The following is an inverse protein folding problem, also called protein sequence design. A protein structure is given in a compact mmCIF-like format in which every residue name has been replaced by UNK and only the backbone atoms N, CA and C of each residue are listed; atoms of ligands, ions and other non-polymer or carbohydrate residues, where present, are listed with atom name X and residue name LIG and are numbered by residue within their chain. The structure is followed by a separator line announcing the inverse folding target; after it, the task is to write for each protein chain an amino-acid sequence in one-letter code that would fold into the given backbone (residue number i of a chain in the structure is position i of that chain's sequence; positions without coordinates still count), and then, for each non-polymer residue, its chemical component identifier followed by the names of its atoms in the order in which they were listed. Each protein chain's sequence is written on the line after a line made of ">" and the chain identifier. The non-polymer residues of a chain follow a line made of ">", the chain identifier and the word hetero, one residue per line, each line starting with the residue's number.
data_IF_212794563197
#
_entry.id   IF_212794563197
#
_cell.length_a   1.000
_cell.length_b   1.000
_cell.length_c   1.000
_cell.angle_alpha   90.00
_cell.angle_beta   90.00
_cell.angle_gamma   90.00
#
_symmetry.space_group_name_H-M   'P 1'
#
loop_
_entity.id
_entity.type
_entity.pdbx_description
1 polymer ?
#
# COMPACT_ATOMS: atom_id res chain seq x y z
N UNK A 1 0.03 43.75 7.53
CA UNK A 1 -1.30 43.16 6.89
C UNK A 1 -2.48 44.11 7.09
N UNK A 2 -2.61 44.90 8.09
CA UNK A 2 -3.89 45.58 8.46
C UNK A 2 -4.27 46.44 7.32
N UNK A 3 -3.60 46.83 5.96
CA UNK A 3 -4.15 47.73 5.27
C UNK A 3 -5.13 46.64 4.21
N UNK A 4 -4.56 45.09 4.15
CA UNK A 4 -5.59 44.43 3.22
C UNK A 4 -6.99 44.00 4.15
N UNK A 5 -7.45 44.21 5.16
CA UNK A 5 -8.12 43.84 5.84
C UNK A 5 -9.00 45.14 5.85
N UNK A 6 -8.36 46.66 6.56
CA UNK A 6 -8.77 47.82 6.43
C UNK A 6 -9.76 47.92 4.44
N UNK A 7 -8.87 47.37 3.71
CA UNK A 7 -9.80 47.47 1.82
C UNK A 7 -10.70 46.64 1.77
N UNK A 8 -11.05 45.35 2.74
CA UNK A 8 -12.05 44.27 2.80
C UNK A 8 -13.38 44.87 3.88
N UNK A 9 -13.37 46.53 4.01
CA UNK A 9 -14.32 46.99 4.78
C UNK A 9 -14.03 46.80 6.29
N UNK A 10 -13.29 45.80 6.71
CA UNK A 10 -13.10 45.61 8.65
C UNK A 10 -12.84 47.00 9.45
N UNK A 11 -13.95 47.64 10.32
CA UNK A 11 -13.72 48.64 11.09
C UNK A 11 -12.68 48.81 11.60
N UNK A 12 -12.19 50.07 11.77
CA UNK A 12 -10.82 50.12 12.15
C UNK A 12 -10.59 49.65 13.95
N UNK A 13 -11.63 49.58 15.06
CA UNK A 13 -10.96 49.33 16.21
C UNK A 13 -11.28 48.04 16.38
N UNK A 14 -11.66 47.03 15.45
CA UNK A 14 -11.36 45.51 15.32
C UNK A 14 -10.47 44.90 15.06
N UNK A 15 -9.35 46.01 13.86
CA UNK A 15 -8.27 45.69 13.60
C UNK A 15 -6.99 46.09 15.22
N UNK A 16 -7.44 47.30 15.78
CA UNK A 16 -6.40 47.72 16.94
C UNK A 16 -6.64 46.48 17.89
N UNK A 17 -8.17 46.23 18.10
CA UNK A 17 -8.20 44.93 19.41
C UNK A 17 -6.97 43.61 18.70
N UNK A 18 -6.98 43.33 17.30
CA UNK A 18 -6.36 41.71 17.11
C UNK A 18 -4.99 42.42 17.19
N UNK A 19 -4.43 43.81 16.90
CA UNK A 19 -2.99 44.31 16.85
C UNK A 19 -2.58 43.97 18.34
N UNK A 20 -3.37 44.57 19.58
CA UNK A 20 -3.49 44.04 20.73
C UNK A 20 -3.10 43.04 21.14
N UNK A 21 -3.96 41.66 20.65
CA UNK A 21 -4.43 40.63 21.07
C UNK A 21 -2.97 39.56 20.44
N UNK A 22 -2.44 40.02 19.59
CA UNK A 22 -1.26 39.40 18.64
C UNK A 22 0.20 39.39 19.48
N UNK A 23 0.09 41.08 19.91
CA UNK A 23 1.78 41.64 20.43
C UNK A 23 1.49 40.98 22.46
N UNK A 24 0.30 40.16 22.80
CA UNK A 24 0.41 39.49 24.38
C UNK A 24 0.74 38.13 23.43
N UNK A 25 2.08 37.83 24.07
CA UNK A 25 2.63 36.47 24.28
C UNK A 25 2.06 35.97 24.79
N UNK A 26 0.79 35.21 24.88
CA UNK A 26 0.66 34.46 26.39
C UNK A 26 1.77 32.85 26.42
N UNK A 27 2.58 33.37 27.55
CA UNK A 27 3.78 32.34 27.44
C UNK A 27 3.16 31.11 27.71
N UNK A 28 4.06 30.58 26.48
CA UNK A 28 3.58 28.98 26.01
C UNK A 28 4.01 28.13 27.49
N UNK A 29 3.53 28.41 28.81
CA UNK A 29 3.81 27.20 29.84
C UNK A 29 4.49 25.73 28.95
N UNK A 30 5.65 25.30 29.40
CA UNK A 30 6.50 24.70 28.46
C UNK A 30 6.08 23.17 29.69
N UNK A 31 5.06 22.37 29.34
CA UNK A 31 4.34 21.26 30.02
C UNK A 31 5.00 20.23 30.01
N UNK A 32 5.47 19.07 31.16
CA UNK A 32 6.68 18.20 30.59
C UNK A 32 5.38 17.51 29.68
N UNK A 33 6.39 15.89 29.68
CA UNK A 33 5.78 15.39 28.36
C UNK A 33 4.13 14.42 28.97
N UNK A 34 2.99 14.75 28.58
CA UNK A 34 1.99 14.33 28.93
C UNK A 34 1.71 12.86 27.99
N UNK A 35 1.18 12.16 28.29
CA UNK A 35 0.36 10.98 27.71
C UNK A 35 -1.32 11.65 27.10
N UNK A 36 -1.31 11.30 25.60
CA UNK A 36 -2.38 11.81 24.93
C UNK A 36 -3.45 10.78 25.35
N UNK A 37 -4.52 10.92 25.75
CA UNK A 37 -5.46 9.88 25.09
C UNK A 37 -6.40 10.84 24.62
N UNK A 38 -6.39 9.64 22.87
CA UNK A 38 -7.28 9.92 21.99
C UNK A 38 -8.81 9.38 22.19
N UNK A 39 -9.84 10.14 22.65
CA UNK A 39 -11.42 9.47 22.45
C UNK A 39 -11.97 10.13 20.77
N UNK A 40 -13.41 9.83 20.72
CA UNK A 40 -14.27 10.38 19.87
C UNK A 40 -15.08 11.19 20.59
N UNK A 41 -15.17 12.54 19.87
CA UNK A 41 -16.04 13.69 20.67
C UNK A 41 -17.75 13.10 20.37
N UNK A 42 -18.00 13.24 21.04
CA UNK A 42 -19.69 13.13 21.67
C UNK A 42 -20.35 13.65 22.82
N UNK A 43 -21.36 13.46 23.15
CA UNK A 43 -22.54 13.68 24.06
C UNK A 43 -21.59 13.59 25.53
N UNK A 44 -21.17 12.11 25.81
CA UNK A 44 -20.85 11.52 26.99
C UNK A 44 -18.91 11.79 26.80
N UNK A 45 -18.34 12.78 26.34
CA UNK A 45 -17.09 13.04 25.72
C UNK A 45 -17.18 14.04 27.31
N UNK A 46 -17.56 14.91 27.21
CA UNK A 46 -17.43 15.47 28.77
C UNK A 46 -17.38 14.47 30.43
N UNK A 47 -18.71 13.78 30.36
CA UNK A 47 -18.50 12.88 31.26
C UNK A 47 -17.46 11.44 31.62
N UNK A 48 -16.68 11.19 30.66
CA UNK A 48 -15.97 10.18 30.10
C UNK A 48 -14.71 11.49 30.87
N UNK A 49 -14.24 12.28 30.33
CA UNK A 49 -13.43 13.49 31.14
C UNK A 49 -13.47 13.22 32.44
N UNK A 50 -14.39 13.57 33.13
CA UNK A 50 -15.25 13.67 34.46
C UNK A 50 -14.48 12.44 35.09
N UNK A 51 -14.88 11.17 34.90
CA UNK A 51 -14.58 9.87 35.21
C UNK A 51 -12.95 9.78 35.03
N UNK A 52 -12.43 9.92 33.75
CA UNK A 52 -10.89 9.94 34.08
C UNK A 52 -10.35 11.00 34.74
N UNK A 53 -10.32 12.14 35.27
CA UNK A 53 -9.77 12.91 36.30
C UNK A 53 -10.16 12.35 37.73
N UNK A 54 -11.44 11.99 37.71
CA UNK A 54 -11.69 11.51 38.92
C UNK A 54 -11.35 10.29 39.39
N UNK A 55 -10.69 9.44 38.60
CA UNK A 55 -10.12 7.83 39.23
C UNK A 55 -8.82 7.84 38.28
N UNK A 56 -8.30 9.32 38.08
CA UNK A 56 -6.20 9.24 37.54
C UNK A 56 -5.92 8.86 38.88
N UNK A 57 -6.17 9.10 39.93
CA UNK A 57 -5.11 8.65 41.09
C UNK A 57 -5.10 7.17 41.55
N UNK A 58 -6.31 6.30 41.03
CA UNK A 58 -6.11 4.82 40.93
C UNK A 58 -5.02 4.37 40.04
N UNK A 59 -4.67 4.50 39.17
CA UNK A 59 -3.46 4.19 37.89
C UNK A 59 -2.06 5.01 38.99
N UNK A 60 -2.35 6.01 39.40
CA UNK A 60 -0.83 6.37 39.93
C UNK A 60 -0.40 5.85 41.04
N UNK A 61 -1.77 5.35 42.19
CA UNK A 61 -1.26 4.63 43.08
C UNK A 61 -0.66 2.56 42.51
N UNK A 62 -1.80 2.44 41.65
CA UNK A 62 -1.27 0.96 41.34
C UNK A 62 0.24 0.96 40.27
N UNK A 63 0.46 1.78 40.04
CA UNK A 63 1.92 2.02 38.88
C UNK A 63 2.30 3.07 39.12
N UNK A 64 3.31 2.87 40.46
CA UNK A 64 4.15 4.41 41.12
C UNK A 64 5.55 4.26 40.05
N UNK A 65 6.06 2.89 39.29
CA UNK A 65 7.39 3.19 38.62
C UNK A 65 7.11 3.57 37.19
N UNK A 66 5.91 4.34 36.99
CA UNK A 66 5.58 4.84 35.43
C UNK A 66 5.60 6.23 35.69
N UNK A 67 6.51 7.00 35.07
CA UNK A 67 6.59 8.19 35.29
C UNK A 67 5.67 9.13 34.48
N UNK A 68 4.81 8.30 33.45
CA UNK A 68 4.17 9.02 32.58
C UNK A 68 2.59 8.66 33.18
N UNK A 69 2.45 8.22 34.28
CA UNK A 69 0.88 8.52 35.15
C UNK A 69 1.38 9.33 36.42
N UNK A 70 2.08 10.20 36.52
CA UNK A 70 2.49 11.21 37.21
C UNK A 70 0.91 12.30 37.35
N UNK A 71 0.65 12.67 36.10
CA UNK A 71 -0.32 13.66 35.75
C UNK A 71 -1.22 13.10 34.76
N UNK A 72 -2.91 13.59 34.91
CA UNK A 72 -3.47 13.35 34.16
C UNK A 72 -3.03 13.22 32.26
N UNK A 73 -3.68 12.35 31.77
CA UNK A 73 -3.72 12.56 30.14
C UNK A 73 -4.14 13.57 29.74
N UNK A 74 -3.31 14.36 28.47
CA UNK A 74 -3.84 15.00 27.97
C UNK A 74 -5.38 14.43 26.65
N UNK A 75 -6.34 14.89 27.15
CA UNK A 75 -7.54 14.09 26.36
C UNK A 75 -7.69 14.81 24.65
N UNK A 76 -7.82 14.21 23.84
CA UNK A 76 -8.13 14.86 22.63
C UNK A 76 -8.70 14.02 21.76
N UNK A 77 -9.69 14.81 21.18
CA UNK A 77 -11.38 14.13 20.63
C UNK A 77 -10.82 13.87 19.24
N UNK A 78 -10.83 12.67 18.71
CA UNK A 78 -11.43 12.54 17.28
C UNK A 78 -12.72 12.81 16.65
N UNK A 79 -12.82 13.50 15.44
CA UNK A 79 -14.06 13.66 15.16
C UNK A 79 -15.06 12.28 14.50
N UNK A 80 -16.10 12.26 15.75
CA UNK A 80 -16.83 11.12 14.96
C UNK A 80 -17.87 11.36 13.66
N UNK A 81 -17.30 9.93 13.27
CA UNK A 81 -18.53 9.98 12.09
C UNK A 81 -20.19 10.43 12.13
N UNK A 82 -19.91 11.70 11.21
CA UNK A 82 -21.55 11.51 10.83
C UNK A 82 -22.24 10.95 10.18
N UNK A 83 -23.69 11.25 10.39
CA UNK A 83 -24.64 10.68 9.45
C UNK A 83 -24.48 11.16 8.14
N UNK A 84 -23.90 12.15 7.61
CA UNK A 84 -23.43 12.43 6.12
C UNK A 84 -22.34 11.37 5.86
N UNK A 85 -21.56 11.08 6.65
CA UNK A 85 -20.22 10.45 6.43
C UNK A 85 -20.85 8.82 6.09
N UNK A 86 -21.92 8.70 6.94
CA UNK A 86 -22.63 7.40 6.48
C UNK A 86 -23.45 7.21 5.44
N UNK A 87 -24.14 8.15 5.01
CA UNK A 87 -24.63 7.97 4.28
C UNK A 87 -24.14 8.29 2.72
N UNK A 88 -23.23 9.86 2.87
CA UNK A 88 -23.07 9.91 1.58
C UNK A 88 -21.44 9.20 1.46
N UNK A 89 -21.40 8.16 1.04
CA UNK A 89 -20.60 7.45 0.08
C UNK A 89 -20.49 8.01 -1.11
N UNK A 90 -19.38 8.64 -1.65
CA UNK A 90 -19.52 9.54 -3.27
C UNK A 90 -19.64 8.39 -3.97
N UNK A 91 -19.02 7.17 -3.49
CA UNK A 91 -19.60 5.76 -4.58
C UNK A 91 -19.79 4.51 -3.91
N UNK A 92 -21.25 4.10 -4.71
CA UNK A 92 -21.75 2.97 -4.28
C UNK A 92 -20.73 2.22 -4.24
N UNK A 93 -20.45 1.16 -3.39
CA UNK A 93 -20.10 0.25 -3.04
C UNK A 93 -20.31 -0.78 -4.21
N UNK A 94 -19.63 -1.20 -5.43
CA UNK A 94 -20.06 -2.11 -6.36
C UNK A 94 -19.60 -3.49 -5.10
N UNK A 95 -20.71 -4.59 -5.27
CA UNK A 95 -20.76 -5.12 -4.34
C UNK A 95 -19.54 -6.10 -5.17
N UNK A 96 -18.95 -6.53 -4.19
CA UNK A 96 -17.88 -7.57 -4.85
C UNK A 96 -18.30 -8.63 -4.86
N UNK A 97 -19.43 -8.83 -5.66
CA UNK A 97 -20.13 -10.35 -6.17
C UNK A 97 -18.71 -10.79 -6.43
N UNK A 98 -17.97 -11.77 -5.11
CA UNK A 98 -17.48 -13.36 -5.28
C UNK A 98 -18.46 -14.10 -6.01
N UNK A 99 -18.43 -14.00 -6.92
CA UNK A 99 -19.38 -14.76 -7.91
C UNK A 99 -18.95 -16.41 -7.12
N UNK A 100 -19.87 -16.86 -6.11
CA UNK A 100 -19.97 -17.81 -5.87
C UNK A 100 -20.74 -18.88 -7.35
N UNK A 101 -19.36 -19.60 -7.94
CA UNK A 101 -19.62 -20.37 -9.00
C UNK A 101 -20.25 -21.66 -8.06
N UNK A 102 -21.38 -22.30 -8.87
CA UNK A 102 -21.99 -23.59 -7.81
C UNK A 102 -20.86 -24.39 -7.67
N UNK A 103 -19.74 -24.25 -8.41
CA UNK A 103 -18.48 -25.29 -7.22
C UNK A 103 -17.54 -24.62 -6.08
N UNK A 104 -18.60 -23.22 -5.79
CA UNK A 104 -17.93 -22.02 -4.18
C UNK A 104 -17.37 -21.62 -4.91
N UNK A 105 -16.28 -20.95 -3.90
CA UNK A 105 -15.74 -19.54 -3.86
C UNK A 105 -14.14 -20.21 -4.39
N UNK A 106 -13.83 -19.77 -5.76
CA UNK A 106 -12.90 -19.59 -6.08
C UNK A 106 -11.45 -19.32 -5.09
N UNK A 107 -10.52 -20.53 -5.33
CA UNK A 107 -9.57 -20.42 -4.16
C UNK A 107 -8.68 -19.43 -5.05
N UNK A 108 -7.93 -18.54 -3.75
CA UNK A 108 -6.52 -17.50 -4.01
C UNK A 108 -5.56 -18.59 -4.33
N UNK A 109 -4.88 -17.81 -5.25
CA UNK A 109 -3.78 -18.39 -6.12
C UNK A 109 -3.32 -17.99 -7.41
N UNK A 110 -3.02 -18.93 -8.10
CA UNK A 110 -2.33 -18.93 -9.42
C UNK A 110 -2.28 -20.19 -10.17
N UNK A 111 -3.35 -20.52 -10.99
CA UNK A 111 -3.84 -22.00 -11.53
C UNK A 111 -3.67 -21.60 -12.98
N UNK A 112 -2.83 -22.91 -13.88
CA UNK A 112 -3.27 -22.63 -14.99
C UNK A 112 -4.52 -22.62 -15.70
N UNK A 113 -4.55 -21.89 -16.54
CA UNK A 113 -5.91 -21.68 -17.35
C UNK A 113 -6.28 -23.21 -18.46
N UNK A 114 -5.62 -24.10 -18.82
CA UNK A 114 -5.49 -25.64 -19.42
C UNK A 114 -5.55 -25.05 -20.81
N UNK A 115 -6.08 -24.20 -21.10
CA UNK A 115 -5.86 -23.87 -22.69
C UNK A 115 -5.13 -22.87 -23.51
N UNK A 116 -3.45 -23.33 -23.04
CA UNK A 116 -2.12 -22.31 -23.07
C UNK A 116 -1.07 -22.96 -23.34
N UNK A 117 -0.09 -22.70 -24.23
CA UNK A 117 1.41 -23.75 -24.12
C UNK A 117 2.64 -22.93 -23.11
N UNK A 118 2.34 -21.86 -22.24
CA UNK A 118 2.60 -21.23 -21.28
C UNK A 118 1.77 -21.70 -19.71
N UNK A 119 0.81 -22.73 -19.64
CA UNK A 119 0.65 -23.46 -18.62
C UNK A 119 1.64 -24.34 -17.95
N UNK A 120 2.21 -25.20 -18.61
CA UNK A 120 3.42 -25.92 -18.27
C UNK A 120 4.14 -25.12 -17.74
N UNK A 121 4.66 -23.38 -17.79
CA UNK A 121 5.37 -22.79 -16.67
C UNK A 121 4.75 -22.18 -15.65
N UNK A 122 3.86 -22.09 -15.56
CA UNK A 122 2.46 -21.83 -14.60
C UNK A 122 3.06 -22.19 -12.79
N UNK A 123 3.57 -21.79 -12.12
CA UNK A 123 3.56 -21.94 -10.64
C UNK A 123 2.64 -22.05 -9.91
N UNK A 124 2.05 -23.31 -9.80
CA UNK A 124 0.99 -23.41 -9.42
C UNK A 124 0.62 -23.13 -7.54
N UNK A 125 -0.29 -22.50 -7.16
CA UNK A 125 -0.51 -22.31 -6.13
C UNK A 125 -0.74 -21.44 -5.33
N UNK A 126 -1.49 -20.80 -3.87
CA UNK A 126 -1.91 -19.74 -3.38
C UNK A 126 -0.33 -18.62 -2.72
N UNK A 127 0.31 -19.40 -2.70
CA UNK A 127 2.22 -18.70 -1.55
C UNK A 127 2.98 -18.61 -3.11
N UNK A 128 3.52 -17.95 -3.70
CA UNK A 128 4.91 -17.78 -3.80
C UNK A 128 6.26 -17.89 -2.82
N UNK A 129 6.79 -18.70 -3.22
CA UNK A 129 8.07 -18.93 -2.35
C UNK A 129 9.28 -18.75 -3.17
N UNK A 130 9.97 -17.63 -2.07
CA UNK A 130 11.28 -16.69 -2.49
C UNK A 130 12.23 -17.72 -2.19
N UNK A 131 12.74 -18.33 -3.54
CA UNK A 131 13.60 -19.23 -3.54
C UNK A 131 15.27 -19.26 -2.69
N UNK A 132 15.34 -17.97 -2.73
CA UNK A 132 16.83 -17.54 -1.76
C UNK A 132 16.40 -17.28 -0.13
N UNK A 133 15.45 -16.74 0.37
CA UNK A 133 14.85 -16.87 1.74
C UNK A 133 14.17 -17.55 2.54
N UNK A 134 13.68 -18.33 1.22
CA UNK A 134 12.23 -19.23 1.61
C UNK A 134 10.88 -18.39 2.16
N UNK A 135 10.72 -17.39 1.81
CA UNK A 135 9.73 -16.78 2.49
C UNK A 135 8.47 -16.96 1.61
N UNK A 136 7.24 -17.07 2.29
CA UNK A 136 6.18 -17.81 1.85
C UNK A 136 5.62 -16.34 1.88
N UNK A 137 5.02 -16.13 0.28
CA UNK A 137 4.29 -14.85 0.24
C UNK A 137 2.98 -15.35 -0.36
N UNK A 138 1.51 -15.05 0.60
CA UNK A 138 0.24 -15.05 0.03
C UNK A 138 0.18 -14.24 -1.16
N UNK A 139 -0.25 -15.21 -2.17
CA UNK A 139 -1.00 -14.73 -3.53
C UNK A 139 -3.15 -14.06 -3.14
N UNK A 140 -2.93 -12.79 -3.45
CA UNK A 140 -4.63 -12.61 -3.41
C UNK A 140 -5.16 -12.31 -5.01
N UNK A 141 -6.02 -12.98 -4.70
CA UNK A 141 -7.40 -13.33 -5.51
C UNK A 141 -6.89 -14.58 -6.55
N UNK A 142 -7.78 -14.85 -7.62
CA UNK A 142 -7.55 -15.65 -8.18
C UNK A 142 -6.64 -15.48 -9.70
N UNK A 143 -5.84 -15.68 -9.91
CA UNK A 143 -5.08 -15.65 -11.11
C UNK A 143 -4.97 -16.28 -12.08
N UNK A 144 -4.70 -16.57 -13.16
CA UNK A 144 -4.53 -17.52 -14.51
C UNK A 144 -3.50 -16.66 -15.66
N UNK A 145 -3.09 -17.52 -16.39
CA UNK A 145 -2.13 -17.28 -17.64
C UNK A 145 -3.23 -16.11 -18.38
N UNK A 146 -4.75 -15.60 -18.17
CA UNK A 146 -5.52 -14.78 -19.19
C UNK A 146 -5.47 -13.47 -18.37
N UNK A 147 -5.08 -13.63 -16.96
CA UNK A 147 -5.09 -12.20 -16.17
C UNK A 147 -3.95 -11.41 -16.92
N UNK A 148 -4.65 -10.09 -16.87
CA UNK A 148 -4.38 -8.17 -17.14
C UNK A 148 -4.32 -7.80 -16.18
N UNK A 149 -3.27 -6.36 -16.49
CA UNK A 149 -3.27 -5.35 -15.61
C UNK A 149 -2.27 -6.28 -14.25
N UNK A 150 -0.86 -6.88 -13.99
CA UNK A 150 -0.62 -7.37 -13.76
C UNK A 150 0.60 -7.57 -13.19
N UNK A 151 1.44 -7.61 -12.03
CA UNK A 151 2.80 -7.71 -11.66
C UNK A 151 2.79 -8.68 -11.51
N UNK A 152 4.20 -9.71 -12.09
CA UNK A 152 4.23 -10.78 -12.20
C UNK A 152 5.93 -11.57 -11.90
N UNK A 153 6.25 -12.72 -11.36
CA UNK A 153 7.28 -12.48 -11.42
C UNK A 153 7.83 -14.43 -12.30
N UNK A 154 9.17 -13.50 -12.70
CA UNK A 154 9.91 -14.91 -13.57
C UNK A 154 11.09 -15.77 -12.31
N UNK A 155 10.51 -16.94 -12.33
CA UNK A 155 12.05 -17.43 -11.53
C UNK A 155 13.10 -18.33 -12.55
N UNK A 156 14.13 -18.31 -12.56
CA UNK A 156 14.90 -19.05 -13.25
C UNK A 156 15.44 -20.12 -12.35
N UNK A 157 15.74 -21.10 -12.91
CA UNK A 157 15.83 -22.59 -12.67
C UNK A 157 17.25 -22.45 -11.17
N UNK A 158 18.09 -21.19 -11.48
CA UNK A 158 19.38 -20.60 -10.94
C UNK A 158 18.99 -19.99 -9.45
N UNK A 159 17.62 -20.00 -8.92
CA UNK A 159 17.04 -19.25 -8.21
C UNK A 159 16.59 -18.04 -8.26
N UNK A 160 17.36 -17.02 -8.96
CA UNK A 160 17.18 -15.83 -9.36
C UNK A 160 15.84 -15.54 -10.06
N UNK A 161 15.54 -14.39 -9.66
CA UNK A 161 13.79 -13.70 -9.79
C UNK A 161 13.93 -12.38 -10.38
N UNK A 162 13.31 -12.24 -11.39
CA UNK A 162 12.76 -11.40 -12.56
C UNK A 162 11.16 -10.97 -12.51
N UNK A 163 10.86 -9.72 -11.59
CA UNK A 163 9.78 -9.04 -11.35
C UNK A 163 9.13 -8.29 -13.11
N UNK A 164 8.00 -8.09 -12.99
CA UNK A 164 7.64 -7.32 -14.27
C UNK A 164 6.34 -7.12 -14.16
N UNK A 165 5.81 -6.44 -14.91
CA UNK A 165 4.32 -5.55 -15.16
C UNK A 165 3.99 -6.27 -16.60
N UNK A 166 2.67 -6.24 -16.83
CA UNK A 166 1.83 -6.01 -17.96
C UNK A 166 0.86 -5.74 -18.19
N UNK A 167 -0.28 -5.03 -18.99
CA UNK A 167 -1.10 -4.64 -19.15
C UNK A 167 -1.63 -5.72 -20.24
N UNK A 168 -1.45 -6.32 -21.01
CA UNK A 168 -1.85 -7.28 -21.64
C UNK A 168 -1.81 -8.93 -20.89
N UNK A 169 -2.27 -9.71 -21.79
CA UNK A 169 -2.59 -11.32 -20.97
C UNK A 169 -1.42 -11.57 -20.57
N UNK A 170 -1.02 -12.27 -19.55
CA UNK A 170 0.40 -12.86 -18.98
C UNK A 170 0.31 -13.51 -19.62
N UNK A 171 -0.01 -14.92 -20.37
CA UNK A 171 0.44 -15.39 -21.36
C UNK A 171 1.33 -14.76 -22.64
N UNK A 172 0.44 -13.83 -23.09
CA UNK A 172 1.28 -12.61 -24.08
C UNK A 172 2.81 -12.33 -23.86
N UNK A 173 2.23 -11.71 -22.96
CA UNK A 173 3.76 -11.40 -22.34
C UNK A 173 5.00 -12.38 -22.09
N UNK A 174 4.31 -13.67 -21.17
CA UNK A 174 5.63 -14.75 -21.17
C UNK A 174 5.87 -15.03 -22.30
N UNK A 175 4.95 -15.54 -23.11
CA UNK A 175 5.39 -15.66 -24.99
C UNK A 175 6.74 -14.39 -25.59
N UNK A 176 6.31 -13.39 -25.31
CA UNK A 176 7.44 -12.16 -25.79
C UNK A 176 8.65 -12.77 -24.73
N UNK A 177 9.40 -12.90 -23.44
CA UNK A 177 10.07 -13.51 -22.52
C UNK A 177 10.64 -14.62 -23.36
N UNK A 178 9.73 -15.48 -23.84
CA UNK A 178 10.13 -16.56 -24.53
C UNK A 178 10.65 -16.37 -25.99
N UNK A 179 10.35 -15.60 -26.88
CA UNK A 179 11.09 -15.34 -28.05
C UNK A 179 12.21 -14.71 -27.99
N UNK A 180 12.23 -13.41 -26.70
CA UNK A 180 13.54 -12.40 -26.53
C UNK A 180 14.86 -13.70 -26.13
N UNK A 181 14.66 -14.99 -25.11
CA UNK A 181 15.67 -16.03 -25.14
C UNK A 181 15.68 -16.58 -26.13
N UNK A 182 14.72 -17.05 -26.84
CA UNK A 182 15.40 -17.98 -27.98
C UNK A 182 16.43 -17.24 -28.65
N UNK A 183 15.82 -15.90 -29.41
CA UNK A 183 16.70 -15.08 -30.32
C UNK A 183 18.02 -14.97 -29.50
N UNK A 184 18.60 -15.11 -28.38
CA UNK A 184 19.62 -14.69 -27.25
C UNK A 184 19.64 -13.39 -28.00
N UNK A 185 18.78 -12.24 -27.45
CA UNK A 185 18.68 -10.93 -27.17
C UNK A 185 19.73 -10.18 -25.90
N UNK A 186 20.29 -9.75 -25.94
CA UNK A 186 21.71 -9.20 -25.07
C UNK A 186 21.34 -8.15 -24.56
N UNK A 187 20.73 -7.49 -25.30
CA UNK A 187 20.09 -6.02 -24.52
C UNK A 187 19.43 -6.07 -23.21
N UNK A 188 18.37 -7.12 -23.07
CA UNK A 188 17.73 -7.78 -21.82
C UNK A 188 18.25 -8.48 -21.12
N UNK A 189 18.07 -8.10 -19.45
CA UNK A 189 19.00 -8.79 -18.60
C UNK A 189 18.08 -10.12 -18.60
N UNK A 190 16.99 -10.56 -18.88
CA UNK A 190 16.30 -12.12 -18.46
C UNK A 190 17.22 -12.66 -19.27
N UNK A 191 17.17 -12.23 -21.40
CA UNK A 191 17.97 -12.71 -22.02
C UNK A 191 19.45 -13.34 -21.85
N UNK A 192 19.77 -12.10 -21.37
CA UNK A 192 21.07 -12.21 -21.17
C UNK A 192 21.66 -13.56 -20.31
N UNK A 193 21.10 -13.01 -18.99
CA UNK A 193 21.15 -14.22 -17.86
C UNK A 193 21.09 -15.74 -18.72
N UNK A 194 19.73 -16.22 -19.29
CA UNK A 194 19.67 -17.40 -20.10
C UNK A 194 20.55 -17.54 -20.56
N UNK A 195 21.36 -16.98 -21.71
CA UNK A 195 22.33 -16.78 -22.45
C UNK A 195 23.44 -17.50 -21.62
N UNK A 196 23.67 -16.61 -20.77
CA UNK A 196 25.48 -16.52 -20.06
C UNK A 196 25.69 -18.00 -19.39
N UNK A 197 24.22 -18.12 -18.33
CA UNK A 197 24.10 -19.28 -17.51
C UNK A 197 23.69 -21.11 -18.60
N UNK A 198 23.63 -20.65 -19.71
CA UNK A 198 23.48 -21.96 -20.83
C UNK A 198 21.59 -22.38 -20.19
N UNK A 199 20.92 -21.49 -19.67
CA UNK A 199 19.29 -22.10 -19.50
C UNK A 199 18.60 -22.07 -20.63
N UNK A 200 18.08 -22.76 -20.71
CA UNK A 200 16.59 -22.98 -21.52
C UNK A 200 15.43 -21.90 -21.26
N UNK A 201 14.52 -21.76 -22.03
CA UNK A 201 13.27 -20.64 -22.22
C UNK A 201 12.33 -21.50 -21.41
N UNK A 202 12.35 -23.29 -21.66
CA UNK A 202 11.66 -23.93 -21.05
C UNK A 202 11.53 -24.80 -19.58
N UNK A 203 12.98 -24.04 -19.44
CA UNK A 203 13.31 -24.05 -17.36
C UNK A 203 12.46 -23.09 -16.82
N UNK A 204 11.91 -22.17 -18.04
CA UNK A 204 11.44 -21.10 -17.37
C UNK A 204 10.38 -21.15 -15.95
N UNK A 205 9.98 -20.62 -14.75
CA UNK A 205 9.13 -20.57 -14.38
C UNK A 205 8.46 -19.48 -13.75
N UNK A 206 6.88 -19.19 -14.03
CA UNK A 206 6.31 -17.86 -13.39
C UNK A 206 5.11 -17.91 -12.64
N UNK A 207 4.90 -16.84 -12.14
CA UNK A 207 3.62 -16.37 -11.24
C UNK A 207 2.70 -14.97 -11.12
N UNK A 208 1.99 -15.21 -11.05
CA UNK A 208 1.41 -13.95 -11.06
C UNK A 208 1.56 -13.60 -9.05
N UNK A 209 2.12 -12.37 -9.04
CA UNK A 209 2.04 -11.79 -7.70
C UNK A 209 0.95 -11.37 -6.91
N UNK A 210 0.47 -9.87 -8.20
CA UNK A 210 -0.50 -8.88 -7.77
C UNK A 210 -1.24 -8.84 -9.04
N UNK A 211 -2.65 -8.31 -8.60
CA UNK A 211 -3.52 -8.02 -10.13
C UNK A 211 -3.77 -6.40 -9.70
N UNK A 212 -4.11 -5.73 -10.46
CA UNK A 212 -4.00 -4.06 -10.18
C UNK A 212 -5.60 -4.07 -10.48
N UNK A 213 -6.53 -3.48 -9.69
CA UNK A 213 -8.27 -3.63 -10.06
C UNK A 213 -8.09 -2.02 -10.90
N UNK A 214 -9.06 -2.26 -11.79
CA UNK A 214 -9.85 -0.76 -11.95
C UNK A 214 -9.73 0.56 -10.89
N UNK A 215 -9.28 1.09 -11.11
CA UNK A 215 -9.43 2.82 -10.22
C UNK A 215 -11.26 2.77 -10.46
N UNK A 216 -11.50 2.91 -8.64
CA UNK A 216 -12.77 3.38 -8.69
C UNK A 216 -13.14 4.85 -8.87
N UNK A 217 -12.23 5.87 -8.82
CA UNK A 217 -12.68 7.37 -8.51
C UNK A 217 -11.66 7.85 -9.79
N UNK A 218 -10.72 7.40 -10.76
CA UNK A 218 -9.97 7.69 -11.70
C UNK A 218 -8.86 7.54 -11.45
N UNK A 219 -8.04 8.07 -11.83
CA UNK A 219 -6.77 7.99 -11.86
C UNK A 219 -5.51 6.91 -12.96
N UNK A 220 -4.55 7.16 -13.44
CA UNK A 220 -3.72 6.28 -14.02
C UNK A 220 -3.30 4.88 -13.32
N UNK A 221 -4.12 4.01 -13.91
CA UNK A 221 -4.10 2.60 -13.81
C UNK A 221 -2.96 2.04 -14.19
N UNK A 222 -2.01 2.52 -15.02
CA UNK A 222 -1.09 2.07 -15.46
C UNK A 222 0.32 2.66 -14.68
N UNK A 223 0.04 4.08 -14.16
CA UNK A 223 0.87 4.18 -13.62
C UNK A 223 1.31 3.63 -12.19
N UNK A 224 -0.26 3.20 -11.19
CA UNK A 224 -0.13 2.49 -10.08
C UNK A 224 0.30 1.14 -10.79
N UNK A 225 0.32 0.22 -12.11
CA UNK A 225 0.86 -0.81 -11.91
C UNK A 225 2.21 -0.95 -12.00
N UNK A 226 3.14 -0.11 -12.49
CA UNK A 226 4.13 0.42 -12.32
C UNK A 226 4.76 0.77 -10.91
N UNK A 227 4.30 1.80 -10.48
CA UNK A 227 4.32 1.98 -9.07
C UNK A 227 4.87 0.22 -8.37
N UNK A 228 3.28 -0.40 -8.29
CA UNK A 228 3.47 -1.63 -7.83
C UNK A 228 4.57 -2.48 -8.33
N UNK A 229 4.94 -3.13 -9.46
CA UNK A 229 6.28 -3.06 -9.72
C UNK A 229 7.15 -2.76 -9.07
N UNK A 230 7.78 -1.81 -9.25
CA UNK A 230 8.76 -0.79 -8.10
C UNK A 230 8.95 -1.84 -6.56
N UNK A 231 7.57 -1.77 -6.13
CA UNK A 231 7.55 -2.05 -4.70
C UNK A 231 7.37 -3.77 -4.74
N UNK A 232 7.17 -4.23 -5.55
CA UNK A 232 7.81 -5.60 -5.79
C UNK A 232 9.01 -6.28 -5.77
N UNK A 233 10.05 -5.38 -6.93
CA UNK A 233 11.19 -5.36 -7.09
C UNK A 233 11.97 -5.32 -5.78
N UNK A 234 11.71 -4.26 -5.10
CA UNK A 234 12.51 -3.83 -3.69
C UNK A 234 11.75 -5.33 -2.36
N UNK A 235 10.81 -5.44 -2.85
CA UNK A 235 10.23 -6.36 -1.87
C UNK A 235 10.60 -8.04 -1.96
N UNK A 236 10.85 -7.73 -3.47
CA UNK A 236 11.85 -9.60 -3.70
C UNK A 236 13.40 -9.26 -3.83
N UNK A 237 14.02 -8.28 -3.79
CA UNK A 237 15.16 -7.74 -4.02
C UNK A 237 15.68 -8.20 -5.32
N UNK A 238 14.96 -8.07 -6.40
CA UNK A 238 15.16 -8.52 -7.89
C UNK A 238 16.24 -7.63 -8.92
N UNK A 239 17.10 -6.69 -7.90
CA UNK A 239 17.80 -6.44 -8.80
C UNK A 239 19.08 -6.43 -9.08
N UNK A 240 19.63 -6.55 -9.77
CA UNK A 240 20.85 -6.57 -10.48
C UNK A 240 22.11 -6.84 -8.87
N UNK A 241 22.65 -7.64 -9.11
CA UNK A 241 23.73 -8.46 -8.05
C UNK A 241 22.81 -9.79 -7.25
N UNK A 242 21.94 -9.60 -6.79
CA UNK A 242 20.58 -10.31 -6.27
C UNK A 242 19.67 -11.13 -6.82
N UNK A 243 19.48 -10.44 -8.59
CA UNK A 243 18.32 -11.00 -9.30
C UNK A 243 18.60 -10.33 -10.58
N UNK A 244 17.69 -10.54 -11.17
CA UNK A 244 17.93 -10.11 -13.16
C UNK A 244 17.17 -8.72 -13.54
N UNK A 245 16.43 -7.84 -12.53
CA UNK A 245 16.33 -6.18 -12.61
C UNK A 245 17.40 -5.47 -13.13
N UNK A 246 17.24 -5.03 -14.47
CA UNK A 246 18.84 -3.96 -14.02
C UNK A 246 17.94 -2.63 -13.82
N UNK A 247 17.08 -2.20 -13.17
CA UNK A 247 16.84 -0.57 -13.25
C UNK A 247 15.61 -0.76 -12.83
N UNK A 248 14.82 0.26 -12.22
CA UNK A 248 13.59 0.43 -11.74
C UNK A 248 13.25 2.60 -11.88
N UNK A 249 12.38 3.02 -12.07
CA UNK A 249 11.91 4.18 -11.84
C UNK A 249 11.23 4.58 -10.94
N UNK A 250 11.80 5.28 -10.01
CA UNK A 250 11.25 6.01 -8.77
C UNK A 250 10.96 7.51 -9.01
N UNK A 251 10.81 7.78 -9.99
CA UNK A 251 10.09 9.14 -10.22
C UNK A 251 8.90 9.17 -10.67
N UNK A 252 8.57 7.80 -10.68
CA UNK A 252 6.73 7.31 -10.36
C UNK A 252 6.38 7.60 -9.46
N UNK A 253 6.89 7.84 -8.58
CA UNK A 253 6.51 8.34 -6.43
C UNK A 253 6.27 10.36 -6.42
N UNK A 254 7.08 10.80 -7.24
CA UNK A 254 6.93 12.23 -7.47
C UNK A 254 5.58 12.97 -7.71
#
# INVERSE_FOLDING_TARGET
>A
MRHKFKKRGYPSQVLDKAEKAIGQSKSKKVKGPRITFVTQYGGLSRKINGILQKHWPILCRAYPTVREFISPPLISYKRRKTIGSKLTKSSVPKDKLVASTFLGQRNSGMYPCLDCKQCRHVIKGKFFLHPGTGDSIQIRGYHTCLSQFVVYAIVCPCGMIYVGETIQKVKSRISQHKSTIKLGNIALPLSRHFKEKGHTMDQLRFMVLEHVPPLVRGGDRELRLKQREVWWIKRLNTLHLAGLNRDYNLYLFL
#
